data_IF_738118900759
#
_entry.id   IF_738118900759
#
_cell.length_a   1.000
_cell.length_b   1.000
_cell.length_c   1.000
_cell.angle_alpha   90.00
_cell.angle_beta   90.00
_cell.angle_gamma   90.00
#
_symmetry.space_group_name_H-M   'P 1'
#
loop_
_entity.id
_entity.type
_entity.pdbx_description
1 polymer ?
#
# COMPACT_ATOMS: atom_id res chain seq x y z
N UNK A 1 3.04 -20.33 -10.71
CA UNK A 1 2.48 -20.01 -9.15
C UNK A 1 3.48 -18.44 -8.71
N UNK A 2 2.54 -17.32 -8.11
CA UNK A 2 3.04 -16.48 -8.06
C UNK A 2 3.11 -16.04 -6.36
N UNK A 3 3.84 -15.67 -5.78
CA UNK A 3 3.84 -15.30 -4.51
C UNK A 3 3.52 -13.47 -4.66
N UNK A 4 2.67 -12.74 -3.83
CA UNK A 4 2.81 -11.15 -4.36
C UNK A 4 2.78 -10.54 -3.27
N UNK A 5 3.68 -9.72 -2.97
CA UNK A 5 3.77 -8.68 -1.70
C UNK A 5 3.50 -7.15 -2.43
N UNK A 6 2.59 -6.55 -0.71
CA UNK A 6 2.39 -5.34 -0.58
C UNK A 6 3.37 -4.87 0.54
N UNK A 7 3.94 -3.74 0.19
CA UNK A 7 4.49 -2.68 1.76
C UNK A 7 3.34 -1.56 1.57
N UNK A 8 2.87 -1.28 2.52
CA UNK A 8 2.55 -0.04 2.57
C UNK A 8 3.01 0.75 4.06
N UNK A 9 3.08 1.81 3.85
CA UNK A 9 4.00 2.88 4.17
C UNK A 9 3.06 3.86 4.88
N UNK A 10 3.08 4.21 6.31
CA UNK A 10 1.97 5.43 6.40
C UNK A 10 3.29 6.03 7.94
N UNK A 11 2.01 7.07 8.37
CA UNK A 11 2.82 7.67 9.34
C UNK A 11 1.98 8.04 10.52
N UNK A 12 1.16 8.19 11.58
CA UNK A 12 1.63 8.25 12.65
C UNK A 12 0.16 7.44 13.21
N UNK A 13 -0.48 7.55 14.64
CA UNK A 13 -1.65 6.43 14.31
C UNK A 13 -2.83 6.34 13.58
N UNK A 14 -3.19 7.57 12.77
CA UNK A 14 -4.71 7.68 11.87
C UNK A 14 -3.93 6.49 10.73
N UNK A 15 -2.98 6.81 10.20
CA UNK A 15 -2.99 6.24 8.90
C UNK A 15 -2.49 4.75 9.00
N UNK A 16 -1.96 4.26 10.53
CA UNK A 16 -1.93 2.88 11.47
C UNK A 16 -3.39 2.03 11.14
N UNK A 17 -4.22 2.89 10.94
CA UNK A 17 -5.12 1.91 10.79
C UNK A 17 -5.60 1.74 9.13
N UNK A 18 -5.50 2.71 8.49
CA UNK A 18 -5.82 2.64 6.54
C UNK A 18 -5.00 1.51 6.55
N UNK A 19 -3.42 1.30 6.81
CA UNK A 19 -2.68 0.57 6.43
C UNK A 19 -2.89 -0.97 7.20
N UNK A 20 -3.66 -0.64 8.23
CA UNK A 20 -3.59 -2.22 8.52
C UNK A 20 -5.33 -2.94 7.42
N UNK A 21 -6.20 -1.85 7.40
CA UNK A 21 -7.50 -2.32 6.68
C UNK A 21 -6.99 -2.68 5.35
N UNK A 22 -6.12 -1.98 4.88
CA UNK A 22 -5.54 -2.47 3.38
C UNK A 22 -4.40 -3.81 3.56
N UNK A 23 -4.30 -3.99 4.16
CA UNK A 23 -3.22 -5.45 4.59
C UNK A 23 -4.17 -6.38 4.82
N UNK A 24 -4.92 -6.34 5.93
CA UNK A 24 -6.15 -6.95 5.68
C UNK A 24 -7.13 -7.61 4.57
N UNK A 25 -7.65 -6.10 3.97
CA UNK A 25 -8.36 -6.07 2.71
C UNK A 25 -7.60 -7.49 1.65
N UNK A 26 -6.17 -7.35 1.46
CA UNK A 26 -5.52 -7.76 0.73
C UNK A 26 -5.34 -9.86 1.07
N UNK A 27 -5.21 -9.69 2.25
CA UNK A 27 -5.13 -11.28 3.21
C UNK A 27 -6.57 -11.61 2.58
N UNK A 28 -7.79 -11.13 3.16
CA UNK A 28 -9.26 -11.25 3.01
C UNK A 28 -9.81 -11.79 1.17
N UNK A 29 -9.01 -10.72 0.41
CA UNK A 29 -9.22 -10.74 -1.06
C UNK A 29 -8.58 -12.16 -1.70
N UNK A 30 -7.07 -12.25 -0.76
CA UNK A 30 -6.63 -13.82 -1.41
C UNK A 30 -7.54 -15.41 -0.94
N UNK A 31 -8.00 -14.91 0.18
CA UNK A 31 -8.67 -15.91 0.55
C UNK A 31 -9.66 -16.12 -0.54
N UNK A 32 -10.34 -15.32 -0.57
CA UNK A 32 -11.41 -15.27 -1.55
C UNK A 32 -11.18 -16.39 -2.95
N UNK A 33 -10.16 -15.96 -3.39
CA UNK A 33 -9.21 -16.63 -4.41
C UNK A 33 -8.36 -17.71 -4.42
N UNK A 34 -8.78 -18.39 -3.25
CA UNK A 34 -8.41 -19.92 -2.73
C UNK A 34 -6.45 -19.83 -2.49
N UNK A 35 -6.29 -18.37 -2.11
CA UNK A 35 -4.59 -18.17 -2.01
C UNK A 35 -4.46 -18.39 -0.54
N UNK A 36 -3.72 -18.45 0.15
CA UNK A 36 -3.05 -18.36 1.53
C UNK A 36 -2.43 -16.47 1.83
N UNK A 37 -2.52 -15.83 2.92
CA UNK A 37 -1.96 -14.98 2.67
C UNK A 37 -2.20 -14.44 4.13
N UNK A 38 -0.63 -13.60 4.64
CA UNK A 38 -0.18 -13.09 5.56
C UNK A 38 -0.01 -11.61 5.61
N UNK A 39 -0.41 -10.72 7.02
CA UNK A 39 -0.27 -9.48 7.20
C UNK A 39 0.22 -9.34 8.51
N UNK A 40 1.40 -8.13 8.29
CA UNK A 40 2.05 -7.72 9.51
C UNK A 40 2.88 -6.70 9.12
N UNK A 41 3.22 -6.28 10.49
CA UNK A 41 3.44 -4.76 10.37
C UNK A 41 4.78 -4.80 11.40
N UNK A 42 5.80 -3.89 10.90
CA UNK A 42 7.45 -3.41 11.16
C UNK A 42 7.17 -2.25 11.71
N UNK A 43 7.53 -1.87 12.97
CA UNK A 43 7.79 -0.52 13.78
C UNK A 43 8.88 -0.98 14.59
N UNK A 44 9.10 1.09 14.63
CA UNK A 44 9.79 1.14 16.08
C UNK A 44 9.51 0.93 17.17
N UNK A 45 10.21 1.74 18.26
CA UNK A 45 9.93 1.26 19.70
C UNK A 45 8.53 3.01 20.06
N UNK A 46 8.52 3.33 19.02
CA UNK A 46 7.56 4.71 18.95
C UNK A 46 7.00 5.43 17.61
N UNK A 47 7.03 4.51 16.65
CA UNK A 47 6.83 5.42 15.32
C UNK A 47 5.15 5.93 15.61
N UNK A 48 4.54 5.72 16.07
CA UNK A 48 3.12 6.27 15.86
C UNK A 48 3.08 7.68 16.74
N UNK A 49 3.53 7.85 18.08
CA UNK A 49 4.08 9.36 18.70
C UNK A 49 4.95 10.19 17.85
N UNK A 50 5.66 9.90 16.90
CA UNK A 50 6.53 10.95 16.84
C UNK A 50 6.39 11.28 15.38
N UNK A 51 5.21 10.66 14.90
CA UNK A 51 5.36 10.66 13.22
C UNK A 51 5.81 10.16 12.16
N UNK A 52 7.01 9.02 12.80
CA UNK A 52 8.14 8.70 12.37
C UNK A 52 7.18 7.70 11.14
N UNK A 53 7.82 7.65 9.80
CA UNK A 53 7.35 6.32 8.86
C UNK A 53 6.95 5.08 9.64
N UNK A 54 5.96 4.16 9.52
CA UNK A 54 6.21 2.63 9.51
C UNK A 54 5.78 2.12 8.36
N UNK A 55 5.81 0.65 9.00
CA UNK A 55 5.77 0.10 7.46
C UNK A 55 4.36 -1.35 7.78
N UNK A 56 3.68 -1.57 6.77
CA UNK A 56 2.54 -3.09 7.01
C UNK A 56 3.06 -3.57 5.95
N UNK A 57 2.92 -4.84 5.62
CA UNK A 57 3.03 -6.08 4.84
C UNK A 57 1.96 -6.52 4.49
N UNK A 58 1.67 -6.94 3.24
CA UNK A 58 1.10 -8.36 2.63
C UNK A 58 1.43 -9.38 2.12
N UNK A 59 1.28 -10.31 2.42
CA UNK A 59 1.97 -11.16 1.69
C UNK A 59 0.89 -12.54 1.61
N UNK A 60 1.19 -13.01 -0.01
CA UNK A 60 0.10 -13.89 -0.64
C UNK A 60 0.82 -14.61 -1.32
N UNK A 61 0.21 -16.00 -1.15
CA UNK A 61 0.77 -17.26 -1.81
C UNK A 61 -0.17 -18.46 -2.33
N UNK A 62 0.18 -18.81 -3.54
CA UNK A 62 -1.25 -20.00 -3.89
C UNK A 62 -0.29 -21.20 -2.69
N UNK A 63 0.81 -21.39 -2.19
CA UNK A 63 1.49 -22.55 -1.52
C UNK A 63 2.12 -21.36 -0.02
N UNK A 64 1.81 -22.55 1.06
CA UNK A 64 2.33 -22.23 2.38
C UNK A 64 3.69 -22.37 2.39
N UNK A 65 4.22 -23.40 1.86
CA UNK A 65 5.81 -23.21 1.79
C UNK A 65 6.03 -22.30 0.97
N UNK A 66 6.22 -21.49 -0.03
CA UNK A 66 6.15 -20.37 -0.67
C UNK A 66 6.29 -19.17 -0.03
N UNK A 67 4.84 -19.30 0.77
CA UNK A 67 4.67 -18.03 1.98
C UNK A 67 5.47 -18.06 2.80
N UNK A 68 6.22 -19.06 3.46
CA UNK A 68 6.96 -19.34 4.48
C UNK A 68 8.12 -19.40 3.89
N UNK A 69 8.96 -19.14 2.82
CA UNK A 69 10.32 -19.00 2.06
C UNK A 69 10.39 -17.39 2.04
N UNK A 70 8.76 -16.85 1.91
CA UNK A 70 8.96 -15.33 1.64
C UNK A 70 8.92 -14.56 3.00
N UNK A 71 8.35 -15.36 4.07
CA UNK A 71 8.22 -14.31 5.12
C UNK A 71 9.54 -14.76 6.21
N UNK A 72 10.59 -15.69 5.90
CA UNK A 72 11.71 -16.04 6.16
C UNK A 72 12.68 -14.68 6.40
N UNK A 73 12.70 -13.96 6.03
CA UNK A 73 12.92 -12.63 5.93
C UNK A 73 12.18 -11.41 6.43
N UNK A 74 12.59 -10.63 7.70
CA UNK A 74 12.24 -10.01 8.74
C UNK A 74 11.62 -8.76 7.82
N UNK A 75 11.74 -8.36 6.48
CA UNK A 75 11.27 -7.29 5.91
C UNK A 75 10.94 -8.15 4.77
N UNK A 76 10.22 -7.86 3.63
CA UNK A 76 9.54 -8.61 2.64
C UNK A 76 10.86 -7.81 1.81
N UNK A 77 11.63 -7.77 1.01
CA UNK A 77 12.28 -7.17 -0.37
C UNK A 77 11.82 -7.19 -1.49
N UNK A 78 11.89 -6.47 -2.68
CA UNK A 78 11.57 -6.53 -3.75
C UNK A 78 9.65 -6.80 -3.77
N UNK A 79 9.20 -5.96 -3.38
CA UNK A 79 7.29 -5.86 -3.23
C UNK A 79 7.00 -5.48 -4.48
N UNK A 80 6.11 -6.41 -5.29
CA UNK A 80 5.02 -5.72 -6.06
C UNK A 80 4.67 -4.33 -5.90
N UNK A 81 4.28 -4.32 -4.85
CA UNK A 81 3.40 -2.99 -4.67
C UNK A 81 4.24 -2.26 -3.36
N UNK A 82 4.47 -0.96 -3.39
CA UNK A 82 4.78 -0.19 -2.39
C UNK A 82 3.00 1.15 -2.28
N UNK A 83 2.26 0.69 -1.54
CA UNK A 83 1.60 1.80 -1.32
C UNK A 83 1.92 2.71 -0.10
N UNK A 84 2.27 4.51 -0.50
CA UNK A 84 2.19 5.60 0.11
C UNK A 84 0.56 6.20 0.68
N UNK A 85 1.32 6.06 1.83
CA UNK A 85 -0.84 6.37 2.31
C UNK A 85 -0.80 7.74 2.18
N UNK A 86 0.40 8.64 2.03
CA UNK A 86 0.30 10.66 1.51
C UNK A 86 1.68 10.46 0.36
N UNK A 87 0.97 11.36 0.01
CA UNK A 87 2.32 11.50 -0.99
C UNK A 87 3.46 12.54 -0.33
N UNK A 88 3.28 13.23 1.19
CA UNK A 88 4.72 13.80 1.54
C UNK A 88 5.39 12.26 1.94
N UNK A 89 5.30 11.47 2.11
CA UNK A 89 6.25 10.27 2.11
C UNK A 89 7.29 10.12 0.97
N UNK A 90 7.26 10.79 -0.54
CA UNK A 90 7.67 10.45 -1.40
C UNK A 90 9.62 11.33 -1.11
N UNK A 91 9.01 12.10 -0.40
CA UNK A 91 10.29 13.04 0.05
C UNK A 91 11.66 12.41 0.63
N UNK A 92 11.06 10.81 1.30
CA UNK A 92 11.76 10.13 1.52
C UNK A 92 11.80 9.57 3.35
N UNK A 93 11.57 8.72 3.35
CA UNK A 93 10.95 7.59 4.83
C UNK A 93 12.17 7.75 5.75
N UNK A 94 11.83 8.31 6.86
CA UNK A 94 13.44 8.35 8.08
C UNK A 94 12.82 7.07 8.27
N UNK A 95 13.57 6.10 8.21
CA UNK A 95 13.53 4.66 8.56
C UNK A 95 14.46 4.20 9.35
N UNK A 96 14.18 4.61 10.95
CA UNK A 96 14.96 4.07 12.13
C UNK A 96 16.02 5.32 12.20
N UNK A 97 16.10 5.52 13.49
CA UNK A 97 17.65 6.70 14.18
C UNK A 97 18.61 6.19 13.32
N UNK A 98 19.16 4.97 12.95
CA UNK A 98 20.02 4.08 12.34
C UNK A 98 20.55 4.01 11.26
N UNK A 99 19.32 4.19 10.31
CA UNK A 99 19.71 3.78 8.78
C UNK A 99 18.73 5.29 7.74
N UNK A 100 18.42 6.06 8.55
CA UNK A 100 18.67 7.70 7.41
C UNK A 100 17.79 7.52 7.13
N UNK A 101 17.28 8.87 5.97
CA UNK A 101 16.77 9.13 5.07
C UNK A 101 16.32 7.84 3.56
N UNK A 102 15.67 6.99 3.59
CA UNK A 102 15.31 5.97 3.08
C UNK A 102 14.75 6.76 1.49
N UNK A 103 14.66 6.22 0.67
CA UNK A 103 13.65 6.63 -1.16
C UNK A 103 12.29 5.63 -0.41
N UNK A 104 11.33 5.96 -0.94
CA UNK A 104 9.71 5.00 -0.60
C UNK A 104 10.06 4.39 -1.57
N UNK A 105 10.27 3.85 -2.63
CA UNK A 105 11.00 2.91 -3.26
C UNK A 105 11.87 1.72 -2.64
N UNK A 106 12.22 2.02 -2.08
CA UNK A 106 13.48 0.98 -1.30
C UNK A 106 13.30 -0.37 -1.58
N UNK A 107 12.07 -0.90 -0.88
CA UNK A 107 11.74 -2.07 -1.20
C UNK A 107 10.63 -2.50 -2.12
N UNK A 108 10.57 -1.75 -3.47
CA UNK A 108 10.35 -2.29 -4.33
C UNK A 108 10.50 -2.91 -5.51
N UNK A 109 10.03 -4.11 -6.17
CA UNK A 109 10.80 -4.21 -6.69
C UNK A 109 10.84 -3.65 -8.39
N UNK A 110 12.05 -4.68 -9.05
CA UNK A 110 12.13 -4.26 -10.01
C UNK A 110 11.34 -3.74 -11.27
N UNK A 111 10.77 -2.65 -11.80
CA UNK A 111 9.33 -2.53 -12.45
C UNK A 111 7.94 -2.89 -11.56
N UNK A 112 8.34 -2.79 -10.35
CA UNK A 112 7.03 -2.91 -9.82
C UNK A 112 6.64 -1.21 -9.21
N UNK A 113 5.56 -1.77 -8.68
CA UNK A 113 4.47 0.25 -8.42
C UNK A 113 4.39 0.70 -7.27
N UNK A 114 4.98 2.07 -7.57
CA UNK A 114 4.90 2.82 -6.08
C UNK A 114 3.37 3.55 -6.08
N UNK A 115 2.01 3.35 -5.27
CA UNK A 115 1.26 3.43 -5.27
C UNK A 115 0.58 4.47 -3.83
N UNK A 116 -0.05 5.82 -4.68
CA UNK A 116 -0.20 6.21 -3.65
C UNK A 116 -1.54 7.63 -3.62
N UNK A 117 -2.23 8.25 -3.26
CA UNK A 117 -3.64 9.07 -3.42
C UNK A 117 -2.25 10.43 -2.91
N UNK A 118 -2.88 11.48 -4.25
CA UNK A 118 -2.37 12.80 -4.31
C UNK A 118 -3.21 13.56 -4.90
N UNK A 119 -2.74 14.72 -4.63
CA UNK A 119 -3.49 15.97 -5.71
C UNK A 119 -2.51 16.67 -6.68
N UNK A 120 -1.10 16.29 -6.47
CA UNK A 120 0.02 16.68 -7.00
C UNK A 120 -0.07 15.86 -8.20
N UNK A 121 0.45 16.45 -9.76
CA UNK A 121 0.44 15.67 -10.63
C UNK A 121 1.66 14.89 -10.80
N UNK A 122 1.87 13.98 -11.51
CA UNK A 122 3.29 12.64 -11.43
C UNK A 122 4.14 13.34 -11.65
N UNK A 123 4.62 14.20 -12.49
CA UNK A 123 6.13 14.60 -12.58
C UNK A 123 6.71 15.45 -11.70
N UNK A 124 5.85 15.97 -10.92
CA UNK A 124 6.24 16.57 -9.35
C UNK A 124 6.51 15.85 -8.67
N UNK A 125 5.65 14.54 -8.30
CA UNK A 125 6.03 13.35 -7.54
C UNK A 125 6.89 13.14 -7.65
N UNK A 126 7.28 12.78 -9.56
CA UNK A 126 8.51 11.70 -9.65
C UNK A 126 10.07 12.52 -9.57
N UNK A 127 9.73 13.98 -9.60
CA UNK A 127 10.97 14.48 -9.07
C UNK A 127 11.46 15.18 -7.65
N UNK A 128 10.02 14.36 -6.55
CA UNK A 128 10.62 13.67 -5.33
C UNK A 128 10.95 12.66 -4.77
N UNK A 129 10.85 11.97 -5.35
CA UNK A 129 11.25 10.62 -5.43
C UNK A 129 12.39 10.00 -5.51
N UNK A 130 13.29 9.54 -4.60
CA UNK A 130 14.63 8.93 -5.01
C UNK A 130 14.49 7.73 -5.41
N UNK A 131 15.45 7.71 -6.46
CA UNK A 131 15.37 6.68 -7.19
C UNK A 131 16.19 5.63 -6.62
N UNK A 132 16.51 4.27 -6.52
CA UNK A 132 16.78 3.03 -6.14
C UNK A 132 17.62 2.99 -7.15
N UNK A 133 17.69 3.20 -8.19
CA UNK A 133 18.60 2.87 -9.44
C UNK A 133 17.93 1.83 -10.52
N UNK A 134 16.64 1.16 -9.88
CA UNK A 134 15.85 0.50 -10.76
C UNK A 134 15.04 1.16 -10.99
N UNK A 135 14.13 0.96 -12.17
CA UNK A 135 12.52 1.52 -12.95
C UNK A 135 11.65 0.81 -11.87
N UNK A 136 10.56 1.81 -11.68
CA UNK A 136 9.47 1.69 -11.06
C UNK A 136 8.37 2.23 -12.12
N UNK A 137 7.21 2.09 -11.88
CA UNK A 137 6.02 2.70 -12.23
C UNK A 137 5.16 3.16 -10.35
N UNK A 138 4.90 4.50 -11.53
CA UNK A 138 4.02 5.73 -9.81
C UNK A 138 2.97 5.26 -10.66
N UNK A 139 1.81 4.81 -9.85
CA UNK A 139 0.83 5.14 -9.59
C UNK A 139 -0.32 6.12 -9.09
N UNK A 140 -1.43 6.37 -9.45
CA UNK A 140 -1.79 7.66 -8.04
C UNK A 140 -3.23 7.24 -8.42
N UNK A 141 -3.87 8.10 -7.14
CA UNK A 141 -5.29 7.81 -6.85
C UNK A 141 -5.69 9.65 -6.64
N UNK A 142 -6.88 10.10 -7.12
CA UNK A 142 -6.95 11.23 -7.08
C UNK A 142 -7.57 11.68 -5.46
N UNK A 143 -7.04 12.41 -4.98
CA UNK A 143 -7.45 12.82 -3.89
C UNK A 143 -6.56 13.24 -2.55
N UNK A 144 -6.99 14.08 -1.74
CA UNK A 144 -5.58 14.39 -0.10
C UNK A 144 -5.61 12.92 0.13
N UNK A 145 -4.67 12.97 0.89
CA UNK A 145 -4.38 12.25 1.77
C UNK A 145 -5.40 12.66 3.30
N UNK A 146 -5.74 11.42 4.01
CA UNK A 146 -6.82 11.71 5.13
C UNK A 146 -6.43 12.56 6.12
N UNK A 147 -5.15 12.51 5.80
CA UNK A 147 -4.70 13.52 7.15
C UNK A 147 -4.34 14.84 6.68
N UNK A 148 -5.73 16.12 7.48
CA UNK A 148 -5.38 17.14 6.90
C UNK A 148 -4.83 18.18 8.52
N UNK A 149 -3.96 17.06 9.43
CA UNK A 149 -3.08 17.94 10.24
C UNK A 149 -4.39 18.47 11.42
N UNK A 150 -5.64 18.27 11.05
CA UNK A 150 -6.60 18.16 12.83
C UNK A 150 -7.15 17.12 13.02
N UNK A 151 -7.10 17.24 14.54
CA UNK A 151 -7.35 15.70 15.24
C UNK A 151 -8.69 15.14 14.80
N UNK A 152 -9.52 15.29 13.59
CA UNK A 152 -10.61 14.63 12.92
C UNK A 152 -10.35 13.59 11.96
N UNK A 153 -10.45 12.52 12.67
CA UNK A 153 -10.70 11.30 11.50
C UNK A 153 -12.00 11.67 10.70
N UNK A 154 -11.65 12.07 9.21
CA UNK A 154 -12.68 11.73 8.12
C UNK A 154 -12.37 10.57 6.95
N UNK A 155 -13.57 9.67 7.38
CA UNK A 155 -13.57 8.37 6.83
C UNK A 155 -13.51 9.25 5.02
N UNK A 156 -12.45 8.89 4.92
CA UNK A 156 -12.59 9.29 2.81
C UNK A 156 -12.63 8.15 2.45
N UNK A 157 -12.45 7.34 2.87
CA UNK A 157 -12.69 5.64 2.07
C UNK A 157 -11.27 5.27 1.17
N UNK A 158 -10.03 6.22 1.69
CA UNK A 158 -8.66 6.12 1.34
C UNK A 158 -8.30 4.48 1.17
N UNK A 159 -8.66 3.88 2.36
CA UNK A 159 -8.70 2.52 2.32
C UNK A 159 -9.04 1.47 1.04
N UNK A 160 -10.01 1.73 0.96
CA UNK A 160 -10.72 0.49 -0.21
C UNK A 160 -10.60 1.20 -1.14
N UNK A 161 -9.99 2.41 -1.78
CA UNK A 161 -10.00 3.37 -2.86
C UNK A 161 -8.37 2.80 -3.14
N UNK A 162 -7.88 2.54 -2.47
CA UNK A 162 -6.63 2.33 -2.55
C UNK A 162 -6.10 0.72 -2.75
N UNK A 163 -7.06 -0.08 -2.31
CA UNK A 163 -7.63 -1.46 -2.52
C UNK A 163 -8.02 -2.06 -3.93
N UNK A 164 -9.06 -1.00 -4.31
CA UNK A 164 -9.20 -0.27 -5.61
C UNK A 164 -7.99 -0.86 -6.88
N UNK A 165 -7.36 0.57 -6.60
CA UNK A 165 -6.44 1.16 -6.95
C UNK A 165 -5.60 0.10 -7.75
N UNK A 166 -5.30 -0.95 -5.95
CA UNK A 166 -4.00 -1.97 -6.01
C UNK A 166 -4.70 -3.11 -6.96
N UNK A 167 -5.93 -3.39 -7.17
CA UNK A 167 -6.24 -4.78 -7.86
C UNK A 167 -5.87 -4.23 -9.54
N UNK A 168 -6.02 -2.78 -9.56
CA UNK A 168 -5.69 -2.75 -11.05
C UNK A 168 -4.34 -2.81 -11.11
N UNK A 169 -2.95 -2.13 -10.65
CA UNK A 169 -1.63 -1.92 -11.48
C UNK A 169 -1.38 -3.15 -10.66
N UNK A 170 -1.96 -4.37 -9.83
CA UNK A 170 -1.15 -5.76 -9.32
C UNK A 170 -2.46 -6.62 -9.42
N UNK A 171 -3.00 -7.52 -10.67
CA UNK A 171 -4.12 -8.22 -10.42
C UNK A 171 -3.30 -9.66 -10.43
N UNK A 172 -2.48 -9.46 -9.99
CA UNK A 172 -1.42 -11.19 -9.70
C UNK A 172 -2.22 -11.17 -8.54
N UNK A 173 -1.80 -10.12 -7.42
CA UNK A 173 -1.89 -10.17 -6.41
C UNK A 173 -3.13 -10.33 -5.49
N UNK A 174 -4.19 -9.55 -5.87
CA UNK A 174 -5.50 -9.99 -5.72
C UNK A 174 -6.40 -8.88 -7.05
N UNK A 175 -7.34 -9.69 -7.50
CA UNK A 175 -8.58 -9.45 -8.19
C UNK A 175 -9.51 -8.20 -7.79
N UNK A 176 -9.83 -7.46 -8.67
CA UNK A 176 -10.66 -6.02 -8.70
C UNK A 176 -12.49 -7.24 -7.69
N UNK A 177 -12.81 -8.44 -8.82
CA UNK A 177 -14.02 -8.98 -7.63
C UNK A 177 -13.76 -9.11 -6.62
N UNK A 178 -12.70 -9.93 -6.18
CA UNK A 178 -12.29 -10.60 -4.93
C UNK A 178 -12.01 -9.18 -3.68
N UNK A 179 -11.75 -7.81 -4.45
CA UNK A 179 -11.81 -6.75 -3.10
C UNK A 179 -12.81 -6.43 -3.10
N UNK A 180 -14.15 -6.26 -3.99
CA UNK A 180 -15.25 -5.81 -3.73
C UNK A 180 -16.05 -6.28 -2.91
N UNK A 181 -16.19 -8.35 -3.39
CA UNK A 181 -16.51 -8.54 -1.84
C UNK A 181 -16.19 -8.64 -0.76
N UNK A 182 -14.33 -8.51 -0.51
CA UNK A 182 -14.34 -8.30 0.61
C UNK A 182 -14.89 -7.01 1.63
N UNK A 183 -15.14 -5.56 0.44
CA UNK A 183 -15.23 -4.75 0.97
C UNK A 183 -16.98 -4.85 1.55
N UNK A 184 -17.74 -5.28 0.28
CA UNK A 184 -18.98 -5.47 1.19
C UNK A 184 -19.67 -6.36 2.24
N UNK A 185 -18.43 -7.34 2.64
CA UNK A 185 -19.01 -8.49 4.09
C UNK A 185 -18.27 -7.68 4.60
N UNK A 186 -16.61 -7.22 4.85
CA UNK A 186 -16.02 -6.45 6.09
C UNK A 186 -16.99 -4.80 6.93
N UNK A 187 -17.29 -4.15 5.38
CA UNK A 187 -17.36 -2.72 5.76
C UNK A 187 -18.72 -2.79 5.75
N UNK A 188 -19.84 -3.74 4.95
CA UNK A 188 -21.05 -3.41 4.95
C UNK A 188 -21.57 -2.03 4.17
N UNK A 189 -20.69 -1.33 3.20
CA UNK A 189 -21.10 -0.08 2.65
C UNK A 189 -20.76 0.23 1.33
N UNK A 190 -22.12 0.32 0.93
CA UNK A 190 -22.28 0.44 -0.69
C UNK A 190 -20.96 1.35 -1.22
N UNK A 191 -21.34 2.72 -0.59
CA UNK A 191 -20.20 3.50 -1.02
C UNK A 191 -18.83 3.47 -0.88
N UNK A 192 -18.72 2.70 -0.03
CA UNK A 192 -17.12 2.20 -0.43
C UNK A 192 -17.03 1.08 -1.57
N UNK A 193 -17.66 0.54 -1.51
CA UNK A 193 -17.28 -0.66 -3.01
C UNK A 193 -17.36 0.32 -3.83
N UNK A 194 -18.41 1.30 -4.15
CA UNK A 194 -18.92 1.82 -5.78
C UNK A 194 -17.17 3.33 -5.59
N UNK A 195 -16.43 3.63 -4.56
CA UNK A 195 -15.13 4.64 -4.30
C UNK A 195 -14.19 3.56 -4.43
N UNK A 196 -13.83 1.87 -3.92
CA UNK A 196 -13.43 1.15 -5.01
C UNK A 196 -13.24 0.76 -6.10
N UNK A 197 -14.47 0.57 -6.75
CA UNK A 197 -14.86 0.41 -7.96
C UNK A 197 -14.12 2.30 -9.00
N UNK A 198 -14.43 3.07 -8.86
CA UNK A 198 -13.95 4.11 -9.02
C UNK A 198 -12.64 4.78 -8.91
N UNK A 199 -12.29 4.52 -8.25
CA UNK A 199 -10.35 4.11 -7.82
C UNK A 199 -9.75 3.55 -8.93
N UNK A 200 -10.39 1.95 -8.92
CA UNK A 200 -9.60 1.09 -9.88
C UNK A 200 -9.59 1.91 -11.24
N UNK A 201 -10.95 1.71 -11.59
CA UNK A 201 -11.07 2.63 -13.20
C UNK A 201 -10.02 3.97 -13.76
N UNK A 202 -10.06 4.81 -12.17
CA UNK A 202 -9.44 5.76 -12.58
C UNK A 202 -8.12 6.24 -11.62
N UNK A 203 -7.40 5.27 -11.62
CA UNK A 203 -6.34 5.04 -11.26
C UNK A 203 -5.06 5.24 -12.72
N UNK A 204 -4.01 6.29 -12.93
CA UNK A 204 -3.11 6.56 -13.78
C UNK A 204 -2.06 6.10 -13.37
N UNK A 205 -0.92 5.28 -14.26
CA UNK A 205 -0.21 5.73 -14.23
C UNK A 205 1.21 5.05 -15.35
N UNK A 206 2.27 5.90 -14.27
CA UNK A 206 3.14 6.93 -15.53
C UNK A 206 4.51 5.77 -14.98
N UNK A 207 5.05 5.38 -16.25
CA UNK A 207 6.40 5.17 -16.08
C UNK A 207 7.72 6.11 -15.63
N UNK A 208 8.70 5.53 -14.96
CA UNK A 208 9.57 6.57 -14.22
C UNK A 208 11.17 5.87 -14.84
#
# INVERSE_FOLDING_TARGET
>A
MSTGSVEVIYRGIFQKTLAKNICRGIVFAAKKEGKIGIAFGRYSDSPERNGIPAKQFAVVSDTEEELQEHLAKYEPTNNDVTIACDDTLTKGIESWAWYGLQPVNKLTADGGTVLMPTTQSANKLIGTIHRKGSPYKLSTIKGAASFSGLWVYKDDHTDVRLLGALAKVAPHVITLDAILEVIEEQWKDKNKVASAKKAHDTTETTEV
#
